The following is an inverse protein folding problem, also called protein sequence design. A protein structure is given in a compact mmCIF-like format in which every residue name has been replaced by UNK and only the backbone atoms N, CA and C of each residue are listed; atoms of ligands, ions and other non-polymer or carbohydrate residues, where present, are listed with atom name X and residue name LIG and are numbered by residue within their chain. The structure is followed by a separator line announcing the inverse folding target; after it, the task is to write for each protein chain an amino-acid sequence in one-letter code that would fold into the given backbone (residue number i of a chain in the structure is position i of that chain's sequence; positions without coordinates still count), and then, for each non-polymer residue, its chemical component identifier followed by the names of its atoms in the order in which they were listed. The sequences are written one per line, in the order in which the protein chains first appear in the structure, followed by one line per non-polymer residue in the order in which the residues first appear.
data_IF_381299662543
#
_entry.id   IF_381299662543
#
_cell.length_a   1.000
_cell.length_b   1.000
_cell.length_c   1.000
_cell.angle_alpha   90.00
_cell.angle_beta   90.00
_cell.angle_gamma   90.00
#
_symmetry.space_group_name_H-M   'P 1'
#
loop_
_entity.id
_entity.type
_entity.pdbx_description
1 polymer ?
#
# COMPACT_ATOMS: atom_id res chain seq x y z
N UNK A 1 12.80 -0.73 7.32
CA UNK A 1 12.27 1.03 6.85
C UNK A 1 12.43 1.47 8.58
N UNK A 2 12.59 2.94 8.39
CA UNK A 2 13.02 4.16 9.69
C UNK A 2 11.65 4.91 9.93
N UNK A 3 10.97 5.28 8.32
CA UNK A 3 9.71 6.00 8.99
C UNK A 3 8.98 5.37 7.99
N UNK A 4 7.69 5.84 8.13
CA UNK A 4 6.34 5.56 7.27
C UNK A 4 5.65 7.03 7.54
N UNK A 5 5.82 7.54 5.94
CA UNK A 5 4.89 8.78 5.79
C UNK A 5 3.22 8.69 5.76
N UNK A 6 2.99 7.79 4.44
CA UNK A 6 1.48 7.67 4.51
C UNK A 6 1.76 6.32 4.11
N UNK A 7 0.46 5.66 3.43
CA UNK A 7 -0.10 4.20 2.96
C UNK A 7 1.03 3.85 1.94
N UNK A 8 1.65 4.55 0.94
CA UNK A 8 2.40 3.97 0.32
C UNK A 8 3.70 4.80 -0.08
N UNK A 9 4.36 5.28 1.00
CA UNK A 9 5.53 6.05 1.03
C UNK A 9 6.45 5.98 2.71
N UNK A 10 7.22 5.02 2.33
CA UNK A 10 8.01 5.09 3.38
C UNK A 10 9.54 5.56 2.91
N UNK A 11 10.21 5.87 4.48
CA UNK A 11 11.80 5.98 4.50
C UNK A 11 12.44 4.88 4.55
N UNK A 12 13.66 4.27 3.91
CA UNK A 12 14.78 3.54 4.41
C UNK A 12 15.78 3.52 4.64
N UNK A 13 17.12 3.11 5.57
CA UNK A 13 18.57 3.07 5.45
C UNK A 13 18.66 2.26 4.49
N UNK A 14 19.50 2.39 3.55
CA UNK A 14 20.66 1.35 2.53
C UNK A 14 22.21 2.52 2.62
N UNK A 15 22.57 1.33 2.86
CA UNK A 15 24.13 1.71 3.39
C UNK A 15 24.58 2.63 3.70
N UNK A 16 24.00 3.05 5.51
CA UNK A 16 23.87 4.25 6.15
C UNK A 16 23.02 5.57 5.24
N UNK A 17 22.55 5.47 4.19
CA UNK A 17 22.27 6.49 3.76
C UNK A 17 20.43 6.47 3.62
N UNK A 18 19.46 7.25 3.72
CA UNK A 18 18.42 7.38 3.59
C UNK A 18 17.75 7.51 2.44
N UNK A 19 16.68 6.82 2.28
CA UNK A 19 15.87 6.76 0.73
C UNK A 19 14.67 7.25 1.17
N UNK A 20 13.60 7.49 0.28
CA UNK A 20 12.35 7.69 0.42
C UNK A 20 12.11 6.79 -0.68
N UNK A 21 10.83 6.08 -0.35
CA UNK A 21 10.45 4.64 -1.31
C UNK A 21 8.51 4.84 -1.41
N UNK A 22 8.73 4.94 -3.02
CA UNK A 22 7.18 4.98 -3.54
C UNK A 22 6.97 3.80 -3.87
N UNK A 23 5.69 3.31 -3.55
CA UNK A 23 5.38 1.80 -3.67
C UNK A 23 4.58 1.62 -5.35
N UNK A 24 5.70 0.86 -6.49
CA UNK A 24 4.88 0.42 -7.40
C UNK A 24 3.45 -0.08 -7.63
N UNK A 25 2.52 0.89 -8.54
CA UNK A 25 1.39 -0.25 -8.90
C UNK A 25 0.28 0.18 -7.94
N UNK A 26 0.39 1.18 -7.45
CA UNK A 26 -0.48 1.61 -6.30
C UNK A 26 -0.50 2.47 -5.85
N UNK A 27 -2.28 3.00 -5.11
CA UNK A 27 -2.03 4.87 -4.46
C UNK A 27 -3.32 4.50 -3.34
N UNK A 28 -2.19 4.88 -2.75
CA UNK A 28 -3.59 5.14 -1.25
C UNK A 28 -4.12 6.75 -0.90
N UNK A 29 -4.89 7.05 -0.35
CA UNK A 29 -5.16 8.32 0.19
C UNK A 29 -4.66 9.05 1.00
N UNK A 30 -4.18 9.99 0.38
CA UNK A 30 -2.80 11.13 0.86
C UNK A 30 -2.98 12.01 1.95
N UNK A 31 -2.24 11.70 2.89
CA UNK A 31 -1.95 12.69 3.98
C UNK A 31 -1.44 13.97 3.66
N UNK A 32 -2.15 15.06 3.50
CA UNK A 32 -1.34 16.37 4.06
C UNK A 32 -0.33 16.48 5.17
N UNK A 33 0.93 16.68 4.85
CA UNK A 33 2.22 17.24 6.11
C UNK A 33 1.53 18.73 6.12
N UNK A 34 1.02 19.23 5.82
CA UNK A 34 0.53 21.11 5.68
C UNK A 34 -0.55 21.05 6.37
N UNK A 35 -0.16 22.63 7.19
CA UNK A 35 -1.60 22.97 8.07
C UNK A 35 -2.71 23.39 7.28
N UNK A 36 -2.18 23.83 6.11
CA UNK A 36 -3.07 24.41 4.93
C UNK A 36 -4.09 23.49 4.43
N UNK A 37 -4.24 22.33 4.56
CA UNK A 37 -4.93 21.30 3.44
C UNK A 37 -5.15 19.87 4.45
N UNK A 38 -6.85 19.84 4.45
CA UNK A 38 -7.22 18.54 4.83
C UNK A 38 -6.56 17.00 4.29
N UNK A 39 -5.88 16.27 5.38
CA UNK A 39 -5.76 14.89 4.79
C UNK A 39 -6.95 14.15 3.61
N UNK A 40 -6.74 13.15 2.85
CA UNK A 40 -8.06 12.49 2.25
C UNK A 40 -8.69 11.71 3.43
N UNK A 41 -9.88 11.25 3.30
CA UNK A 41 -10.64 10.53 3.94
C UNK A 41 -9.67 9.10 3.94
N UNK A 42 -9.61 8.26 5.33
CA UNK A 42 -8.96 6.99 5.32
C UNK A 42 -7.73 7.03 4.90
N UNK A 43 -6.70 8.43 4.53
CA UNK A 43 -5.73 8.71 5.02
C UNK A 43 -4.71 7.82 6.03
N UNK A 44 -4.85 8.53 7.42
CA UNK A 44 -4.09 8.12 8.92
C UNK A 44 -4.78 6.25 8.63
N UNK A 45 -5.32 5.73 8.44
CA UNK A 45 -6.09 4.33 8.32
C UNK A 45 -5.04 3.79 7.57
N UNK A 46 -4.70 4.17 6.29
CA UNK A 46 -3.80 3.43 5.26
C UNK A 46 -2.22 3.83 5.73
N UNK A 47 -2.22 4.58 6.67
CA UNK A 47 -0.32 5.00 7.23
C UNK A 47 -0.29 3.97 8.01
N UNK A 48 -1.54 3.77 9.09
CA UNK A 48 -1.25 3.19 10.37
C UNK A 48 -0.97 1.77 9.78
N UNK A 49 -1.60 1.03 8.98
CA UNK A 49 -2.03 -0.27 8.29
C UNK A 49 -0.43 -0.51 7.81
N UNK A 50 0.33 0.04 6.43
CA UNK A 50 1.68 -0.29 6.11
C UNK A 50 2.50 0.31 7.15
N UNK A 51 2.32 1.21 8.34
CA UNK A 51 3.10 0.82 9.27
C UNK A 51 3.28 -0.36 10.19
N UNK A 52 1.99 -0.98 10.50
CA UNK A 52 1.64 -2.30 11.37
C UNK A 52 2.36 -3.51 10.82
N UNK A 53 2.80 -3.39 9.00
CA UNK A 53 3.01 -4.41 8.19
C UNK A 53 4.64 -4.12 8.08
N UNK A 54 5.34 -2.83 7.87
CA UNK A 54 6.73 -2.42 7.88
C UNK A 54 7.61 -1.61 8.68
N UNK A 55 6.79 -0.76 9.87
CA UNK A 55 7.41 -0.20 10.46
C UNK A 55 8.59 -0.65 11.42
N UNK A 56 10.19 -0.56 11.37
CA UNK A 56 11.08 -1.22 12.11
C UNK A 56 11.69 -3.02 11.57
N UNK A 57 11.18 -2.98 10.30
CA UNK A 57 11.13 -3.91 9.97
C UNK A 57 12.64 -4.20 8.78
N UNK A 58 13.18 -5.06 8.30
CA UNK A 58 13.59 -4.90 7.43
C UNK A 58 12.91 -5.52 5.88
N UNK A 59 13.11 -4.54 4.85
CA UNK A 59 11.99 -4.84 3.67
C UNK A 59 13.38 -5.32 2.34
N UNK A 60 12.62 -6.03 1.19
CA UNK A 60 13.17 -6.05 0.23
C UNK A 60 12.83 -5.20 -0.46
N UNK A 61 13.34 -4.36 -1.58
CA UNK A 61 12.77 -3.83 -2.10
C UNK A 61 13.52 -4.17 -3.82
N UNK A 62 12.63 -4.19 -4.57
CA UNK A 62 12.50 -4.46 -5.98
C UNK A 62 12.28 -3.47 -6.86
N UNK A 63 13.41 -2.99 -7.93
CA UNK A 63 12.77 -2.05 -8.83
C UNK A 63 12.14 -2.95 -10.13
N UNK A 64 11.47 -2.26 -10.79
CA UNK A 64 10.85 -2.22 -12.21
C UNK A 64 12.01 -1.41 -12.79
N UNK A 65 11.72 -1.08 -13.62
CA UNK A 65 12.69 -0.08 -15.36
C UNK A 65 12.84 0.89 -14.46
N UNK A 66 12.01 1.92 -13.98
CA UNK A 66 12.26 3.20 -13.51
C UNK A 66 13.15 3.29 -12.43
N UNK A 67 14.17 4.09 -11.79
CA UNK A 67 14.87 4.42 -10.32
C UNK A 67 14.11 5.22 -9.77
N UNK A 68 13.67 6.20 -10.24
CA UNK A 68 13.42 7.39 -9.05
C UNK A 68 12.09 7.89 -10.02
N UNK A 69 10.73 8.69 -9.03
CA UNK A 69 9.97 9.46 -9.32
C UNK A 69 10.61 10.82 -10.26
N UNK A 70 9.68 11.90 -10.40
CA UNK A 70 9.76 13.37 -10.53
C UNK A 70 10.61 13.70 -9.21
N UNK A 71 10.01 13.56 -7.62
CA UNK A 71 10.36 13.82 -6.68
C UNK A 71 11.66 12.97 -6.30
N UNK A 72 12.20 12.69 -6.68
CA UNK A 72 13.54 11.36 -6.56
C UNK A 72 13.16 10.61 -5.46
N UNK A 73 11.90 10.06 -5.19
CA UNK A 73 11.64 9.24 -4.38
C UNK A 73 12.10 7.80 -4.95
N UNK A 74 12.70 6.37 -5.07
CA UNK A 74 12.38 5.24 -5.29
C UNK A 74 11.34 4.48 -5.31
N UNK A 75 11.47 4.03 -6.91
CA UNK A 75 9.84 3.44 -7.03
C UNK A 75 10.43 1.90 -6.97
N UNK A 76 9.50 1.21 -6.16
CA UNK A 76 10.02 0.01 -5.66
C UNK A 76 8.54 -0.65 -5.46
N UNK A 77 8.69 -2.35 -6.06
CA UNK A 77 7.72 -3.22 -5.11
C UNK A 77 8.63 -3.24 -3.41
N UNK A 78 7.76 -3.13 -2.43
CA UNK A 78 7.96 -3.44 -0.99
C UNK A 78 7.75 -5.00 -0.80
N UNK A 79 8.83 -5.81 -0.26
CA UNK A 79 8.58 -7.02 0.46
C UNK A 79 8.57 -7.30 1.73
N UNK A 80 8.17 -7.72 2.88
CA UNK A 80 8.79 -8.57 4.01
C UNK A 80 9.58 -9.70 3.95
N UNK A 81 8.81 -10.38 3.08
CA UNK A 81 9.63 -12.15 2.86
C UNK A 81 9.42 -12.36 1.25
N UNK A 82 9.84 -13.45 0.81
CA UNK A 82 9.38 -14.23 -0.34
C UNK A 82 8.64 -13.86 -0.94
N UNK A 83 7.64 -13.77 0.12
CA UNK A 83 5.94 -14.06 -0.35
C UNK A 83 5.21 -13.04 -0.29
N UNK A 84 4.99 -11.92 0.75
CA UNK A 84 4.58 -11.07 1.18
C UNK A 84 5.03 -9.64 0.75
N UNK A 85 4.45 -9.71 -0.83
CA UNK A 85 4.29 -8.37 -1.29
C UNK A 85 3.77 -6.94 -0.71
N UNK A 86 3.95 -6.22 -0.27
CA UNK A 86 3.32 -5.31 0.58
C UNK A 86 2.67 -4.15 -0.14
N UNK A 87 2.68 -4.09 -1.39
CA UNK A 87 2.04 -3.13 -2.38
C UNK A 87 0.44 -4.01 -3.19
N UNK A 88 1.03 -5.39 -2.53
CA UNK A 88 -0.55 -6.50 -3.07
C UNK A 88 -1.32 -6.58 -1.52
N UNK A 89 -0.50 -6.34 -0.97
CA UNK A 89 -1.15 -6.78 0.63
C UNK A 89 -2.49 -5.21 0.63
N UNK A 90 -1.58 -3.96 0.65
CA UNK A 90 -2.96 -3.04 0.86
C UNK A 90 -3.58 -3.04 0.09
N UNK A 91 -3.42 -3.54 -1.50
CA UNK A 91 -4.94 -3.44 -2.26
C UNK A 91 -5.75 -4.67 -1.58
N UNK A 92 -5.24 -5.97 -1.67
CA UNK A 92 -5.81 -6.99 -1.01
C UNK A 92 -7.10 -6.43 0.30
N UNK A 93 -6.55 -5.23 0.92
CA UNK A 93 -7.29 -5.17 2.70
C UNK A 93 -7.46 -4.03 2.74
N UNK A 94 -7.82 -3.37 1.25
CA UNK A 94 -8.59 -1.97 0.63
C UNK A 94 -8.05 -0.66 1.25
N UNK A 95 -6.73 -0.87 1.39
CA UNK A 95 -6.04 0.50 1.81
C UNK A 95 -5.68 0.95 0.60
N UNK A 96 -5.52 0.64 -0.62
CA UNK A 96 -4.96 0.99 -1.29
C UNK A 96 -5.43 1.17 -3.08
N UNK A 97 -6.02 1.61 -3.85
CA UNK A 97 -5.95 1.32 -5.47
C UNK A 97 -5.44 0.93 -5.81
N UNK A 98 -5.75 0.27 -7.17
CA UNK A 98 -4.73 -0.31 -8.28
C UNK A 98 -4.37 1.06 -9.26
N UNK A 99 -2.99 1.49 -9.83
CA UNK A 99 -2.77 2.55 -10.28
C UNK A 99 -1.73 2.07 -11.01
N UNK A 100 -1.26 1.75 -12.42
CA UNK A 100 -0.80 0.94 -13.68
C UNK A 100 -0.39 1.93 -14.12
N UNK A 101 1.18 2.42 -14.16
CA UNK A 101 2.03 3.76 -14.77
C UNK A 101 3.08 2.50 -15.32
N UNK A 102 2.87 2.70 -16.95
CA UNK A 102 3.92 2.86 -17.98
C UNK A 102 5.51 3.25 -17.42
N UNK A 103 6.95 2.94 -17.23
CA UNK A 103 6.73 1.27 -18.11
C UNK A 103 6.62 0.25 -16.47
N UNK A 104 6.25 0.51 -15.37
CA UNK A 104 6.43 0.09 -14.11
C UNK A 104 5.53 -1.16 -13.87
N UNK A 105 5.13 -1.65 -15.00
CA UNK A 105 4.04 -2.81 -14.95
C UNK A 105 4.14 -4.23 -14.85
N UNK A 106 5.08 -5.02 -14.31
CA UNK A 106 5.58 -5.89 -13.96
C UNK A 106 4.66 -7.00 -13.06
N UNK A 107 3.76 -6.42 -12.08
CA UNK A 107 3.19 -6.94 -11.14
C UNK A 107 1.74 -6.82 -11.66
N UNK A 108 1.51 -6.27 -12.63
CA UNK A 108 -0.28 -5.31 -12.54
C UNK A 108 -1.19 -6.56 -12.60
N UNK A 109 -0.94 -8.17 -12.75
CA UNK A 109 -1.76 -9.00 -12.62
C UNK A 109 -2.26 -9.37 -11.37
N UNK A 110 -1.35 -9.65 -10.41
CA UNK A 110 -1.11 -9.31 -9.17
C UNK A 110 -1.88 -8.76 -8.37
N UNK A 111 -1.60 -7.00 -8.68
CA UNK A 111 -2.69 -6.23 -8.22
C UNK A 111 -3.83 -6.48 -8.33
N UNK A 112 -4.43 -6.81 -9.70
CA UNK A 112 -5.76 -7.15 -10.18
C UNK A 112 -6.48 -8.29 -9.09
N UNK A 113 -5.39 -9.29 -8.92
CA UNK A 113 -5.77 -10.54 -8.07
C UNK A 113 -5.66 -10.19 -6.83
N UNK A 114 -5.16 -9.11 -6.01
CA UNK A 114 -5.34 -8.84 -4.98
C UNK A 114 -6.69 -8.00 -4.90
N UNK A 115 -6.97 -6.78 -5.66
CA UNK A 115 -8.62 -6.22 -5.77
C UNK A 115 -9.53 -7.61 -6.27
N UNK A 116 -9.35 -8.43 -6.43
CA UNK A 116 -10.70 -9.35 -7.18
C UNK A 116 -10.81 -9.98 -5.42
N UNK A 117 -9.76 -10.43 -4.66
CA UNK A 117 -10.13 -10.54 -3.79
C UNK A 117 -10.36 -9.67 -2.27
N UNK A 118 -10.29 -9.08 -2.29
CA UNK A 118 -10.81 -7.48 -1.82
C UNK A 118 -12.67 -7.53 -1.79
N UNK A 119 -12.50 -7.55 -3.61
CA UNK A 119 -13.99 -7.55 -3.63
C UNK A 119 -15.43 -8.66 -3.20
N UNK A 120 -14.03 -9.86 -3.18
CA UNK A 120 -15.06 -11.05 -2.68
C UNK A 120 -15.26 -11.19 -0.92
N UNK A 121 -13.97 -10.33 -0.41
CA UNK A 121 -14.27 -10.89 0.89
C UNK A 121 -15.08 -9.63 1.81
N UNK A 122 -15.37 -8.07 1.05
CA UNK A 122 -16.12 -7.31 1.15
C UNK A 122 -17.66 -7.62 0.83
N UNK A 123 -17.97 -8.52 -0.33
CA UNK A 123 -18.76 -9.23 -0.04
C UNK A 123 -19.27 -10.19 0.49
N UNK A 124 -18.76 -10.71 1.16
CA UNK A 124 -18.73 -12.12 1.94
C UNK A 124 -19.45 -11.44 3.33
N UNK A 125 -18.30 -10.45 3.46
CA UNK A 125 -18.60 -9.80 4.93
C UNK A 125 -20.43 -9.12 5.04
N UNK A 126 -20.33 -8.48 4.18
CA UNK A 126 -21.83 -7.81 3.93
C UNK A 126 -22.80 -8.84 3.98
N UNK A 127 -22.92 -9.95 3.23
CA UNK A 127 -23.59 -11.04 3.34
C UNK A 127 -23.74 -11.56 4.57
N UNK A 128 -22.66 -11.54 5.22
CA UNK A 128 -22.51 -12.37 6.80
C UNK A 128 -22.93 -11.39 7.87
N UNK A 129 -23.34 -10.08 7.68
CA UNK A 129 -23.67 -9.16 8.08
C UNK A 129 -25.22 -9.13 8.11
N UNK A 130 -25.72 -8.94 7.03
CA UNK A 130 -27.48 -9.22 6.30
C UNK A 130 -27.89 -10.02 7.47
N UNK A 131 -26.92 -11.57 7.15
CA UNK A 131 -27.39 -12.66 7.92
C UNK A 131 -27.98 -12.76 9.15
N UNK A 132 -26.54 -11.76 10.31
CA UNK A 132 -26.88 -11.56 11.74
C UNK A 132 -28.15 -10.92 11.78
N UNK A 133 -28.04 -9.61 11.43
CA UNK A 133 -29.49 -8.94 11.15
C UNK A 133 -30.69 -9.38 11.17
N UNK A 134 -30.84 -10.51 9.79
CA UNK A 134 -32.13 -10.95 9.94
C UNK A 134 -32.52 -12.14 11.45
N UNK A 135 -31.35 -12.63 11.86
CA UNK A 135 -31.45 -13.35 13.04
C UNK A 135 -31.61 -12.83 14.16
N UNK A 136 -31.31 -11.38 14.33
CA UNK A 136 -31.22 -10.93 15.51
C UNK A 136 -32.79 -9.90 15.73
N UNK A 137 -33.79 -10.45 14.96
CA UNK A 137 -35.21 -9.26 14.67
C UNK A 137 -35.89 -10.44 14.76
#
# INVERSE_FOLDING_TARGET
VHYVYDGDTIRVVIDNKEYDVRYIGINTPEIDHSPDSPSEYYGYEAKEYNKQLVDKKYVYLAKDVSETDKYGRLLRYVWTDTYNMINAVLVRDGYANVMTIPPDVKYSDRFLEALAIYKVDKQVQILILIFIAINLL
#
